data_IF_378554369235
#
_entry.id   IF_378554369235
#
_cell.length_a   1.000
_cell.length_b   1.000
_cell.length_c   1.000
_cell.angle_alpha   90.00
_cell.angle_beta   90.00
_cell.angle_gamma   90.00
#
_symmetry.space_group_name_H-M   'P 1'
#
loop_
_entity.id
_entity.type
_entity.pdbx_description
1 polymer ?
#
# COMPACT_ATOMS: atom_id res chain seq x y z
N UNK A 1 63.70 3.74 28.56
CA UNK A 1 63.92 5.00 27.37
C UNK A 1 63.33 5.00 26.35
N UNK A 2 62.39 5.52 25.59
CA UNK A 2 62.47 6.72 24.73
C UNK A 2 62.20 6.94 23.86
N UNK A 3 61.15 7.52 23.18
CA UNK A 3 61.50 8.28 21.60
C UNK A 3 60.63 9.65 21.68
N UNK A 4 61.10 10.34 20.97
CA UNK A 4 61.24 12.00 20.86
C UNK A 4 61.99 12.21 19.89
N UNK A 5 61.85 13.20 18.92
CA UNK A 5 60.60 13.97 19.24
C UNK A 5 60.37 14.72 17.52
N UNK A 6 59.17 15.23 17.08
CA UNK A 6 58.45 16.09 16.28
C UNK A 6 59.68 17.20 15.54
N UNK A 7 59.25 17.47 14.11
CA UNK A 7 58.44 18.48 13.53
C UNK A 7 58.37 18.40 12.31
N UNK A 8 57.41 18.99 11.68
CA UNK A 8 56.81 19.82 10.52
C UNK A 8 57.44 19.97 8.70
N UNK A 9 56.70 19.78 7.89
CA UNK A 9 56.81 20.10 6.86
C UNK A 9 56.94 21.83 6.96
N UNK A 10 57.46 22.29 6.06
CA UNK A 10 56.38 23.09 4.23
C UNK A 10 56.65 22.51 2.84
N UNK A 11 55.91 23.76 2.16
CA UNK A 11 55.80 23.07 0.96
C UNK A 11 56.11 24.31 -0.14
N UNK A 12 56.47 23.71 -1.55
CA UNK A 12 56.35 24.77 -2.83
C UNK A 12 57.96 24.06 -3.92
N UNK A 13 57.53 24.56 -4.96
CA UNK A 13 56.67 25.02 -6.33
C UNK A 13 57.08 25.21 -7.48
N UNK A 14 55.98 24.83 -8.76
CA UNK A 14 56.12 25.81 -9.77
C UNK A 14 56.94 25.19 -10.68
N UNK A 15 56.64 24.76 -12.35
CA UNK A 15 56.99 25.60 -13.18
C UNK A 15 56.35 25.57 -14.76
N UNK A 16 56.15 26.52 -15.81
CA UNK A 16 55.37 26.68 -16.72
C UNK A 16 56.40 26.03 -17.70
N UNK A 17 55.87 25.93 -19.26
CA UNK A 17 55.51 26.95 -20.24
C UNK A 17 54.54 26.44 -21.70
N UNK A 18 54.03 26.19 -21.95
CA UNK A 18 53.65 26.35 -23.92
C UNK A 18 53.10 27.75 -24.96
N UNK A 19 53.75 27.47 -25.88
CA UNK A 19 53.27 28.42 -27.01
C UNK A 19 53.22 28.20 -28.22
N UNK A 20 52.55 28.92 -28.91
CA UNK A 20 52.32 28.80 -30.65
C UNK A 20 51.90 27.64 -31.36
N UNK A 21 50.78 27.32 -31.84
CA UNK A 21 49.60 28.13 -33.56
C UNK A 21 50.67 28.51 -34.71
N UNK A 22 49.63 28.20 -35.52
CA UNK A 22 48.56 27.80 -35.61
C UNK A 22 48.68 26.54 -36.68
N UNK A 23 47.82 26.34 -37.68
CA UNK A 23 46.50 27.51 -38.55
C UNK A 23 45.15 26.63 -39.43
N UNK A 24 45.28 26.54 -40.37
CA UNK A 24 43.52 26.34 -41.04
C UNK A 24 43.81 25.48 -42.53
N UNK A 25 43.07 24.53 -43.22
CA UNK A 25 42.63 24.11 -44.27
C UNK A 25 41.45 23.21 -44.94
N UNK A 26 40.54 23.61 -45.70
CA UNK A 26 39.11 22.80 -46.03
C UNK A 26 39.14 22.37 -47.67
N UNK A 27 38.58 21.27 -47.43
CA UNK A 27 38.08 20.53 -48.73
C UNK A 27 37.22 19.13 -47.88
N UNK A 28 36.05 18.10 -48.23
CA UNK A 28 35.18 18.14 -49.50
C UNK A 28 36.01 16.72 -49.45
N UNK A 29 35.53 15.80 -50.34
CA UNK A 29 33.91 15.26 -50.01
C UNK A 29 33.88 13.49 -50.83
N UNK A 30 33.11 12.83 -50.47
CA UNK A 30 32.14 12.05 -51.24
C UNK A 30 31.12 11.28 -50.31
N UNK A 31 30.18 10.89 -50.81
CA UNK A 31 29.00 9.77 -50.38
C UNK A 31 29.34 8.62 -50.89
N UNK A 32 28.68 7.38 -50.16
CA UNK A 32 28.31 5.99 -50.57
C UNK A 32 26.75 5.84 -49.47
N UNK A 33 25.97 5.11 -49.75
CA UNK A 33 24.83 4.66 -48.72
C UNK A 33 24.11 3.09 -49.15
N UNK A 34 23.54 2.35 -48.05
CA UNK A 34 22.93 1.11 -47.88
C UNK A 34 23.55 0.27 -48.68
N UNK A 35 23.02 -1.04 -48.76
CA UNK A 35 21.64 -1.44 -47.68
C UNK A 35 22.30 -3.12 -46.97
N UNK A 36 20.87 -3.30 -46.52
CA UNK A 36 20.49 -4.89 -46.09
C UNK A 36 20.90 -6.01 -46.43
N UNK A 37 20.99 -7.34 -46.00
CA UNK A 37 20.52 -7.90 -44.48
C UNK A 37 20.97 -9.29 -44.51
N UNK A 38 20.37 -10.61 -43.61
CA UNK A 38 19.57 -10.31 -43.17
C UNK A 38 20.90 -11.01 -41.31
N UNK A 39 20.47 -12.12 -40.54
CA UNK A 39 19.89 -13.23 -40.31
C UNK A 39 19.58 -14.04 -39.10
N UNK A 40 18.78 -15.18 -38.85
CA UNK A 40 18.56 -16.40 -37.38
C UNK A 40 19.76 -16.48 -36.88
N UNK A 41 19.02 -16.02 -35.49
CA UNK A 41 19.00 -17.08 -34.13
C UNK A 41 19.81 -18.25 -33.80
N UNK A 42 20.04 -18.43 -32.53
CA UNK A 42 19.77 -19.62 -31.51
C UNK A 42 21.39 -19.90 -30.33
N UNK A 43 20.50 -19.29 -29.36
CA UNK A 43 19.76 -20.22 -28.05
C UNK A 43 20.74 -21.31 -27.51
N UNK A 44 20.97 -21.59 -26.59
CA UNK A 44 21.18 -22.75 -25.06
C UNK A 44 20.70 -22.09 -23.67
N UNK A 45 20.31 -22.68 -23.04
CA UNK A 45 19.79 -22.50 -21.77
C UNK A 45 20.79 -22.91 -20.43
N UNK A 46 21.22 -22.24 -19.67
CA UNK A 46 21.01 -22.10 -18.03
C UNK A 46 21.64 -20.99 -17.38
N UNK A 47 21.13 -20.83 -16.22
CA UNK A 47 20.08 -21.33 -15.61
C UNK A 47 19.00 -20.31 -14.58
N UNK A 48 18.03 -21.19 -14.35
CA UNK A 48 17.08 -20.18 -13.57
C UNK A 48 17.24 -19.90 -12.05
N UNK A 49 17.02 -18.88 -11.50
CA UNK A 49 16.17 -18.58 -10.15
C UNK A 49 15.27 -18.32 -9.81
N UNK A 50 14.03 -18.87 -9.19
CA UNK A 50 12.83 -18.54 -9.09
C UNK A 50 12.76 -17.32 -8.31
N UNK A 51 12.89 -16.35 -8.37
CA UNK A 51 12.55 -14.84 -7.74
C UNK A 51 11.97 -13.89 -8.79
N UNK A 52 10.83 -12.79 -8.40
CA UNK A 52 10.11 -12.19 -9.37
C UNK A 52 11.10 -11.02 -9.75
N UNK A 53 11.37 -11.72 -10.41
CA UNK A 53 11.97 -10.77 -11.95
C UNK A 53 11.18 -10.01 -13.01
N UNK A 54 10.91 -8.86 -12.61
CA UNK A 54 9.94 -8.10 -13.58
C UNK A 54 10.95 -7.32 -14.42
N UNK A 55 11.28 -7.80 -15.55
CA UNK A 55 11.75 -7.45 -16.91
C UNK A 55 11.06 -6.44 -17.17
N UNK A 56 11.77 -5.00 -17.36
CA UNK A 56 11.30 -4.37 -18.14
C UNK A 56 11.43 -4.56 -19.87
N UNK A 57 10.22 -5.06 -20.30
CA UNK A 57 10.09 -4.60 -21.87
C UNK A 57 9.74 -3.66 -22.28
N UNK A 58 10.25 -2.77 -23.21
CA UNK A 58 9.35 -1.79 -23.13
C UNK A 58 7.87 -1.02 -23.71
N UNK A 59 7.49 -0.52 -22.92
CA UNK A 59 6.49 0.33 -23.70
C UNK A 59 7.09 2.23 -23.08
N UNK A 60 6.78 3.03 -23.46
CA UNK A 60 6.83 4.24 -23.72
C UNK A 60 5.64 4.86 -24.18
N UNK A 61 5.16 5.50 -22.55
CA UNK A 61 3.69 6.36 -22.83
C UNK A 61 4.36 7.84 -22.53
N UNK A 62 4.32 8.30 -23.74
CA UNK A 62 4.42 10.11 -23.91
C UNK A 62 3.31 10.62 -22.82
N UNK A 63 3.52 11.50 -22.07
CA UNK A 63 2.37 12.39 -21.80
C UNK A 63 3.09 13.91 -20.95
N UNK A 64 2.31 15.02 -21.37
CA UNK A 64 2.75 16.31 -21.04
C UNK A 64 1.52 17.44 -21.55
N UNK A 65 1.70 18.36 -21.40
CA UNK A 65 2.26 19.24 -20.05
C UNK A 65 1.70 20.16 -19.43
N UNK A 66 2.27 20.93 -18.35
CA UNK A 66 1.74 21.66 -17.09
C UNK A 66 0.29 21.83 -16.52
N UNK A 67 0.56 20.71 -15.71
CA UNK A 67 -0.28 21.10 -14.30
C UNK A 67 -1.39 21.66 -13.98
N UNK A 68 -2.43 20.91 -13.57
CA UNK A 68 -3.67 21.16 -12.90
C UNK A 68 -3.90 19.39 -11.99
N UNK A 69 -4.44 20.09 -11.65
CA UNK A 69 -5.75 18.95 -11.16
C UNK A 69 -6.98 18.84 -12.35
N UNK A 70 -6.69 17.87 -13.11
CA UNK A 70 -7.38 18.34 -14.67
C UNK A 70 -8.43 17.60 -15.24
N UNK A 71 -8.80 18.35 -16.02
CA UNK A 71 -10.52 17.52 -17.38
C UNK A 71 -10.21 16.03 -17.29
N UNK A 72 -8.94 15.15 -17.37
CA UNK A 72 -8.58 13.68 -17.09
C UNK A 72 -9.33 13.01 -16.48
N UNK A 73 -8.69 13.76 -15.33
CA UNK A 73 -9.63 13.43 -13.78
C UNK A 73 -11.30 12.94 -14.25
N UNK A 74 -11.85 14.17 -14.78
CA UNK A 74 -13.53 14.36 -15.59
C UNK A 74 -13.52 12.98 -16.73
N UNK A 75 -12.13 13.13 -17.59
CA UNK A 75 -12.32 11.83 -18.78
C UNK A 75 -12.47 10.21 -18.02
N UNK A 76 -11.52 10.18 -16.91
CA UNK A 76 -11.35 8.71 -16.58
C UNK A 76 -12.84 8.25 -15.78
N UNK A 77 -13.51 9.09 -15.33
CA UNK A 77 -14.78 8.84 -14.49
C UNK A 77 -15.59 8.39 -16.18
N UNK A 78 -15.46 8.91 -17.15
CA UNK A 78 -16.34 9.04 -17.91
C UNK A 78 -16.05 7.84 -18.90
N UNK A 79 -14.82 6.86 -18.52
CA UNK A 79 -15.02 5.34 -19.20
C UNK A 79 -15.21 4.37 -18.49
N UNK A 80 -15.06 4.50 -17.02
CA UNK A 80 -14.95 3.50 -16.21
C UNK A 80 -16.88 3.07 -16.26
N UNK A 81 -18.10 3.97 -16.06
CA UNK A 81 -19.30 3.94 -16.35
C UNK A 81 -20.20 3.23 -15.38
N UNK A 82 -21.23 3.66 -15.76
CA UNK A 82 -22.10 2.74 -14.79
C UNK A 82 -22.29 1.00 -15.42
N UNK A 83 -22.63 0.27 -14.02
CA UNK A 83 -23.60 -1.07 -14.48
C UNK A 83 -24.21 -1.05 -15.66
N UNK A 84 -24.44 -2.39 -16.18
CA UNK A 84 -25.63 -2.31 -17.25
C UNK A 84 -27.22 -2.02 -16.76
N UNK A 85 -27.92 -1.38 -17.34
CA UNK A 85 -28.76 -1.20 -17.42
C UNK A 85 -28.83 0.94 -16.52
N UNK A 86 -27.91 1.27 -16.62
CA UNK A 86 -27.15 2.75 -16.15
C UNK A 86 -27.19 2.60 -14.42
N UNK A 87 -27.04 1.21 -13.78
CA UNK A 87 -26.59 1.28 -12.42
C UNK A 87 -25.59 1.76 -11.77
N UNK A 88 -25.39 2.06 -10.82
CA UNK A 88 -24.32 2.70 -9.70
C UNK A 88 -23.55 1.67 -9.91
N UNK A 89 -21.86 1.56 -10.31
CA UNK A 89 -20.72 0.94 -9.02
C UNK A 89 -20.79 0.69 -7.49
N UNK A 90 -20.08 0.15 -6.95
CA UNK A 90 -20.21 -0.01 -5.54
C UNK A 90 -18.90 -0.56 -4.39
N UNK A 91 -18.50 0.43 -4.28
CA UNK A 91 -17.64 1.00 -3.43
C UNK A 91 -17.70 0.17 -2.02
N UNK A 92 -16.50 -0.47 -1.65
CA UNK A 92 -16.54 -0.35 -0.13
C UNK A 92 -15.24 0.22 0.52
N UNK A 93 -15.12 1.40 1.54
CA UNK A 93 -13.87 2.16 2.14
C UNK A 93 -13.74 1.37 3.69
N UNK A 94 -13.38 1.71 4.15
CA UNK A 94 -12.68 1.34 5.59
C UNK A 94 -12.25 2.51 5.84
N UNK A 95 -12.77 3.34 7.23
CA UNK A 95 -11.89 3.99 7.66
C UNK A 95 -12.49 5.76 6.91
N UNK A 96 -13.55 5.47 6.09
CA UNK A 96 -14.08 6.54 5.44
C UNK A 96 -14.16 8.05 5.96
N UNK A 97 -14.65 8.01 7.30
CA UNK A 97 -14.82 9.64 7.99
C UNK A 97 -13.57 10.03 8.23
N UNK A 98 -12.07 9.90 7.77
CA UNK A 98 -10.84 11.28 7.88
C UNK A 98 -10.01 11.23 6.73
N UNK A 99 -9.14 11.99 6.49
CA UNK A 99 -8.27 11.59 5.71
C UNK A 99 -8.23 11.33 4.37
N UNK A 100 -7.25 10.07 3.93
CA UNK A 100 -7.22 9.41 2.67
C UNK A 100 -8.87 8.72 1.90
N UNK A 101 -9.58 7.77 3.01
CA UNK A 101 -10.47 7.41 2.73
C UNK A 101 -11.73 8.43 2.63
N UNK A 102 -11.56 9.44 3.40
CA UNK A 102 -12.63 10.34 3.13
C UNK A 102 -12.52 11.54 1.84
N UNK A 103 -11.66 11.51 1.34
CA UNK A 103 -10.86 12.11 -0.15
C UNK A 103 -11.36 11.30 -1.37
N UNK A 104 -11.01 10.01 -0.74
CA UNK A 104 -11.27 9.00 -1.63
C UNK A 104 -12.98 8.92 -1.90
N UNK A 105 -13.22 8.81 -0.74
CA UNK A 105 -14.78 8.97 -0.77
C UNK A 105 -15.51 10.03 -1.63
N UNK A 106 -15.21 11.34 -1.52
CA UNK A 106 -15.39 12.29 -2.04
C UNK A 106 -15.33 12.66 -3.29
N UNK A 107 -14.30 11.89 -3.83
CA UNK A 107 -13.84 12.32 -5.21
C UNK A 107 -14.84 10.25 -6.06
N UNK A 108 -15.10 9.73 -5.35
CA UNK A 108 -15.57 8.32 -5.77
C UNK A 108 -17.17 9.06 -5.98
N UNK A 109 -17.83 9.48 -4.98
CA UNK A 109 -19.13 10.12 -4.85
C UNK A 109 -19.55 10.82 -5.52
N UNK A 110 -18.58 12.01 -5.77
CA UNK A 110 -19.09 13.03 -6.98
C UNK A 110 -19.17 12.80 -8.71
N UNK A 111 -18.41 11.78 -8.56
CA UNK A 111 -18.86 11.12 -10.19
C UNK A 111 -19.79 10.83 -10.47
N UNK A 112 -20.93 10.87 -9.16
CA UNK A 112 -22.72 10.18 -9.90
C UNK A 112 -22.42 8.80 -9.95
N UNK A 113 -21.68 8.29 -10.34
CA UNK A 113 -21.45 6.90 -10.82
C UNK A 113 -21.49 5.63 -9.97
N UNK A 114 -21.23 5.77 -8.70
CA UNK A 114 -20.48 4.91 -7.93
C UNK A 114 -21.77 5.15 -6.51
N UNK A 115 -21.63 4.20 -6.14
CA UNK A 115 -22.47 4.24 -4.23
C UNK A 115 -21.40 3.90 -3.68
N UNK A 116 -20.73 4.50 -2.48
CA UNK A 116 -19.97 4.43 -1.70
C UNK A 116 -20.01 3.90 0.00
N UNK A 117 -19.89 2.67 -0.03
CA UNK A 117 -20.20 2.21 1.57
C UNK A 117 -18.87 2.59 2.30
N UNK A 118 -19.38 3.55 3.12
CA UNK A 118 -18.64 4.18 4.33
C UNK A 118 -18.59 3.73 5.43
N UNK A 119 -17.68 2.50 5.87
CA UNK A 119 -17.40 1.40 6.68
C UNK A 119 -16.62 1.90 7.77
N UNK A 120 -17.62 2.69 8.85
CA UNK A 120 -16.85 3.37 9.76
C UNK A 120 -16.86 3.17 11.31
N UNK A 121 -16.52 3.47 12.01
CA UNK A 121 -16.93 2.98 13.52
C UNK A 121 -17.59 4.49 13.84
N UNK A 122 -17.44 5.32 13.48
CA UNK A 122 -18.14 6.69 14.38
C UNK A 122 -19.36 7.40 12.37
N UNK A 123 -20.21 6.39 12.54
CA UNK A 123 -21.50 7.02 11.94
C UNK A 123 -22.20 8.56 12.12
N UNK A 124 -21.87 9.43 13.33
CA UNK A 124 -21.93 10.73 13.60
C UNK A 124 -21.44 11.58 12.87
N UNK A 125 -19.78 10.73 12.96
CA UNK A 125 -18.83 11.47 12.28
C UNK A 125 -18.55 11.69 10.80
N UNK A 126 -19.11 10.72 10.19
CA UNK A 126 -19.42 10.36 8.64
C UNK A 126 -20.41 11.10 8.54
N UNK A 127 -21.48 11.32 8.78
CA UNK A 127 -22.70 11.75 8.37
C UNK A 127 -22.22 13.70 8.40
N UNK A 128 -21.45 13.79 9.81
CA UNK A 128 -21.11 15.45 9.37
C UNK A 128 -19.92 15.99 8.76
N UNK A 129 -19.01 15.17 8.67
CA UNK A 129 -18.38 14.60 6.84
C UNK A 129 -18.81 14.96 5.45
N UNK A 130 -19.85 13.92 5.38
CA UNK A 130 -21.00 13.73 4.38
C UNK A 130 -21.72 15.29 4.13
N UNK A 131 -22.25 15.87 5.41
CA UNK A 131 -23.04 16.79 5.02
C UNK A 131 -22.15 17.92 4.64
N UNK A 132 -20.40 18.15 5.20
CA UNK A 132 -19.65 19.48 4.79
C UNK A 132 -18.74 19.29 3.88
N UNK A 133 -18.66 17.92 3.12
CA UNK A 133 -18.07 17.72 1.63
C UNK A 133 -19.15 17.68 0.92
N UNK A 134 -20.59 17.80 0.99
CA UNK A 134 -21.56 17.48 0.09
C UNK A 134 -21.49 16.57 -0.54
N UNK A 135 -21.88 15.45 -0.11
CA UNK A 135 -21.95 14.21 -1.12
C UNK A 135 -23.67 14.21 -1.33
N UNK A 136 -23.56 13.64 -2.68
CA UNK A 136 -24.51 13.26 -3.37
C UNK A 136 -25.70 13.08 -2.83
N UNK A 137 -27.09 12.72 -2.31
CA UNK A 137 -27.85 11.83 -1.96
C UNK A 137 -28.35 10.57 -2.73
N UNK A 138 -27.92 9.61 -2.17
CA UNK A 138 -28.11 8.10 -2.57
C UNK A 138 -26.35 8.06 -3.90
N UNK A 139 -25.25 8.60 -3.14
CA UNK A 139 -24.43 8.17 -3.74
C UNK A 139 -23.05 7.12 -2.69
N UNK A 140 -23.87 7.28 -1.93
CA UNK A 140 -23.31 6.33 -0.11
C UNK A 140 -24.11 6.05 0.87
N UNK A 141 -23.76 5.05 1.49
CA UNK A 141 -24.62 4.63 2.44
C UNK A 141 -23.22 4.90 3.62
N UNK A 142 -23.59 4.34 5.07
CA UNK A 142 -22.74 4.53 6.05
C UNK A 142 -22.80 3.33 6.83
N UNK A 143 -21.88 2.09 6.90
CA UNK A 143 -22.09 1.09 7.76
C UNK A 143 -21.07 1.12 8.84
N UNK A 144 -21.55 0.38 10.27
CA UNK A 144 -20.55 0.17 11.46
C UNK A 144 -19.83 -1.19 10.84
N UNK A 145 -18.18 -0.66 11.69
CA UNK A 145 -17.05 -1.61 11.79
C UNK A 145 -16.61 -0.78 13.02
N UNK A 146 -15.99 -1.37 13.77
CA UNK A 146 -14.97 -1.30 14.93
C UNK A 146 -13.85 -2.50 14.05
N UNK A 147 -12.09 -2.06 13.82
CA UNK A 147 -11.86 -2.87 13.22
C UNK A 147 -10.39 -3.76 14.22
N UNK A 148 -11.18 -3.60 15.80
CA UNK A 148 -10.31 -3.95 17.08
C UNK A 148 -11.42 -5.06 17.30
N UNK A 149 -12.31 -5.46 16.51
CA UNK A 149 -13.46 -6.41 16.61
C UNK A 149 -13.79 -7.49 15.42
N UNK A 150 -13.24 -8.35 15.48
CA UNK A 150 -12.78 -9.48 14.49
C UNK A 150 -15.12 -9.99 14.13
N UNK A 151 -15.75 -9.86 15.79
CA UNK A 151 -17.29 -9.77 15.47
C UNK A 151 -17.53 -8.66 15.02
N UNK A 152 -17.01 -7.53 15.05
CA UNK A 152 -17.65 -6.35 14.46
C UNK A 152 -17.51 -6.60 12.57
N UNK A 153 -16.34 -6.94 12.38
CA UNK A 153 -15.96 -7.25 10.94
C UNK A 153 -16.94 -8.29 10.08
N UNK A 154 -16.85 -9.15 10.87
CA UNK A 154 -18.20 -10.74 10.69
C UNK A 154 -19.74 -10.16 10.50
N UNK A 155 -20.30 -9.05 11.50
CA UNK A 155 -21.43 -8.62 11.43
C UNK A 155 -21.50 -7.54 10.20
N UNK A 156 -20.63 -7.06 9.42
CA UNK A 156 -20.50 -6.22 8.79
C UNK A 156 -20.60 -6.86 7.49
N UNK A 157 -19.45 -7.84 7.24
CA UNK A 157 -19.83 -8.49 5.96
C UNK A 157 -21.62 -9.89 6.04
N UNK A 158 -21.67 -9.88 7.04
CA UNK A 158 -23.10 -10.45 7.07
C UNK A 158 -23.57 -9.34 6.62
N UNK A 159 -24.41 -8.49 7.49
CA UNK A 159 -25.33 -7.51 6.64
C UNK A 159 -25.27 -6.74 4.79
N UNK A 160 -23.46 -6.30 4.70
CA UNK A 160 -23.29 -6.32 3.25
C UNK A 160 -23.70 -7.24 2.59
N UNK A 161 -23.71 -8.52 2.69
CA UNK A 161 -23.90 -9.62 2.41
C UNK A 161 -25.26 -10.60 2.22
N UNK A 162 -25.94 -9.95 2.86
CA UNK A 162 -27.77 -10.58 3.69
C UNK A 162 -28.62 -10.71 2.28
N UNK A 163 -29.20 -11.62 2.08
CA UNK A 163 -29.99 -11.57 0.59
C UNK A 163 -31.28 -10.26 0.83
N UNK A 164 -31.27 -10.01 1.73
CA UNK A 164 -32.19 -8.98 1.92
C UNK A 164 -31.97 -7.85 2.30
N UNK A 165 -31.39 -6.53 1.77
CA UNK A 165 -31.23 -5.07 2.53
C UNK A 165 -29.72 -5.20 2.22
N UNK A 166 -29.03 -6.10 2.19
CA UNK A 166 -26.92 -5.82 1.67
C UNK A 166 -27.36 -5.80 0.68
N UNK A 167 -26.09 -5.47 -0.19
CA UNK A 167 -25.74 -4.80 -1.31
C UNK A 167 -25.41 -5.65 -2.61
N UNK A 168 -26.28 -5.05 -3.19
CA UNK A 168 -26.51 -5.94 -4.71
C UNK A 168 -25.15 -6.63 -5.93
N UNK A 169 -23.93 -6.11 -5.07
CA UNK A 169 -22.65 -7.00 -5.13
C UNK A 169 -21.50 -5.64 -4.89
N UNK A 170 -20.29 -5.91 -5.04
CA UNK A 170 -19.05 -4.90 -5.12
C UNK A 170 -17.89 -4.90 -6.12
N UNK A 171 -18.20 -3.53 -6.86
CA UNK A 171 -16.89 -3.41 -7.60
C UNK A 171 -15.67 -3.01 -7.13
N UNK A 172 -15.84 -2.28 -5.96
CA UNK A 172 -14.34 -2.26 -5.49
C UNK A 172 -14.29 -2.32 -4.09
N UNK A 173 -13.14 -3.32 -3.44
CA UNK A 173 -13.04 -3.00 -1.57
C UNK A 173 -12.10 -2.62 -1.04
N UNK A 174 -12.07 -1.56 -0.36
CA UNK A 174 -10.87 -0.43 0.24
C UNK A 174 -10.34 -0.78 1.79
N UNK A 175 -8.91 -1.77 1.68
CA UNK A 175 -8.72 -1.29 2.90
C UNK A 175 -7.66 -0.68 3.03
N UNK A 176 -8.46 0.65 3.60
CA UNK A 176 -7.86 1.95 3.98
C UNK A 176 -7.29 2.45 5.13
N UNK A 177 -8.10 1.91 6.23
CA UNK A 177 -8.10 2.35 7.90
C UNK A 177 -6.84 1.81 8.37
N UNK A 178 -6.11 2.47 8.80
CA UNK A 178 -4.94 2.64 9.56
C UNK A 178 -5.12 3.26 11.36
N UNK A 179 -4.03 2.47 12.42
CA UNK A 179 -4.14 3.60 13.76
C UNK A 179 -2.46 3.30 13.30
N UNK A 180 -2.16 4.14 14.48
CA UNK A 180 -0.51 4.61 14.74
C UNK A 180 -0.30 4.68 16.26
N UNK A 181 0.80 4.24 16.54
CA UNK A 181 0.85 4.42 18.08
C UNK A 181 2.54 4.62 18.80
N UNK A 182 2.97 5.33 17.77
CA UNK A 182 4.40 5.43 18.48
C UNK A 182 4.99 5.63 19.47
N UNK A 183 4.30 6.10 20.06
CA UNK A 183 4.61 6.43 21.91
C UNK A 183 4.37 5.93 22.91
N UNK A 184 3.61 4.61 22.95
CA UNK A 184 2.99 3.79 23.92
C UNK A 184 3.98 3.23 24.96
N UNK A 185 5.24 2.85 24.41
CA UNK A 185 6.54 2.30 24.96
C UNK A 185 6.84 3.65 26.28
N UNK A 186 6.67 4.86 25.95
CA UNK A 186 7.57 5.93 26.63
C UNK A 186 6.67 7.17 26.39
N UNK A 187 5.77 7.57 26.89
CA UNK A 187 4.80 8.70 26.73
C UNK A 187 5.46 10.03 26.61
N UNK A 188 6.00 10.18 28.00
CA UNK A 188 7.06 11.36 27.97
C UNK A 188 8.07 11.82 27.95
N UNK A 189 9.43 11.22 27.68
CA UNK A 189 10.19 10.84 27.23
C UNK A 189 10.20 11.85 25.34
N UNK A 190 10.82 12.93 25.42
CA UNK A 190 11.15 13.85 24.17
C UNK A 190 12.50 13.46 23.50
N UNK A 191 12.34 12.34 23.11
CA UNK A 191 13.79 11.87 22.19
C UNK A 191 14.37 12.41 21.19
N UNK A 192 14.82 13.78 20.68
CA UNK A 192 14.97 14.71 19.87
C UNK A 192 15.70 14.02 19.05
N UNK A 193 17.29 12.97 19.83
CA UNK A 193 18.22 12.44 18.90
C UNK A 193 18.01 11.03 18.44
N UNK A 194 16.99 10.33 18.87
CA UNK A 194 17.00 8.51 18.81
C UNK A 194 16.52 7.92 17.39
N UNK A 195 16.11 8.68 16.43
CA UNK A 195 16.23 8.62 14.93
C UNK A 195 17.75 7.98 14.11
N UNK A 196 18.62 8.67 14.19
CA UNK A 196 19.99 9.21 13.49
C UNK A 196 20.64 7.98 14.02
N UNK A 197 20.95 7.16 15.18
CA UNK A 197 21.93 6.42 15.63
C UNK A 197 21.44 5.32 16.28
N UNK A 198 21.80 3.86 16.08
CA UNK A 198 21.38 2.48 16.11
C UNK A 198 20.83 2.21 17.74
N UNK A 199 20.53 0.74 18.40
CA UNK A 199 20.29 0.29 18.83
C UNK A 199 21.52 0.98 20.08
N UNK A 200 21.46 0.89 21.80
CA UNK A 200 22.27 1.21 22.58
C UNK A 200 21.67 0.93 24.06
N UNK A 201 21.68 0.03 24.52
CA UNK A 201 21.35 -0.40 26.10
C UNK A 201 20.66 0.11 26.85
N UNK A 202 20.67 -0.45 27.91
CA UNK A 202 19.71 -0.50 28.93
C UNK A 202 17.69 -0.12 28.54
N UNK A 203 16.83 -1.09 29.60
CA UNK A 203 16.87 -2.07 30.53
C UNK A 203 15.76 -2.93 30.68
N UNK A 204 15.69 -3.90 31.35
CA UNK A 204 14.88 -4.62 31.87
C UNK A 204 13.69 -4.78 32.46
N UNK A 205 12.62 -5.52 31.98
CA UNK A 205 11.30 -5.42 32.57
C UNK A 205 10.35 -4.50 32.19
N UNK A 206 9.21 -4.64 31.80
CA UNK A 206 8.26 -5.97 31.56
C UNK A 206 7.57 -6.42 30.17
N UNK A 207 6.75 -7.82 30.35
CA UNK A 207 6.21 -8.30 29.39
C UNK A 207 4.86 -7.82 29.27
N UNK A 208 4.27 -7.54 28.36
CA UNK A 208 2.73 -7.55 27.76
C UNK A 208 2.34 -5.69 28.02
N UNK A 209 2.55 -5.14 29.28
CA UNK A 209 1.68 -4.37 29.90
C UNK A 209 1.79 -2.79 28.84
N UNK A 210 2.56 -2.39 27.94
CA UNK A 210 2.89 -1.64 26.88
C UNK A 210 2.05 -1.39 25.47
N UNK A 211 1.53 -2.75 25.17
CA UNK A 211 0.53 -2.76 23.74
C UNK A 211 -1.09 -2.31 24.34
N UNK A 212 -1.19 -1.70 23.20
CA UNK A 212 -2.65 -1.58 23.38
C UNK A 212 -3.16 -2.64 22.82
N UNK A 213 -4.63 -2.95 23.38
CA UNK A 213 -5.04 -4.51 23.04
C UNK A 213 -6.28 -4.31 22.04
N UNK A 214 -6.96 -5.16 21.20
CA UNK A 214 -8.11 -5.35 20.55
C UNK A 214 -9.20 -5.91 21.75
N UNK A 215 -10.47 -5.76 20.97
CA UNK A 215 -11.37 -6.54 21.34
C UNK A 215 -11.29 -8.30 21.91
N UNK A 216 -10.73 -8.43 20.79
CA UNK A 216 -10.19 -10.24 20.44
C UNK A 216 -8.59 -10.43 20.90
N UNK A 217 -8.27 -9.90 22.04
CA UNK A 217 -6.82 -9.77 22.45
C UNK A 217 -5.37 -9.95 21.58
N UNK A 218 -5.25 -9.22 20.68
CA UNK A 218 -4.83 -8.85 19.69
C UNK A 218 -3.79 -7.33 19.90
N UNK A 219 -2.49 -7.32 19.09
CA UNK A 219 -2.41 -6.05 19.20
C UNK A 219 -2.75 -4.90 18.35
N UNK A 220 -3.25 -3.82 18.85
CA UNK A 220 -4.30 -2.89 18.38
C UNK A 220 -4.07 -2.73 16.95
N UNK A 221 -2.86 -2.35 16.43
CA UNK A 221 -2.33 -1.77 15.25
C UNK A 221 -2.20 -3.13 14.41
N UNK A 222 -2.04 -3.88 14.66
CA UNK A 222 -1.91 -5.27 14.20
C UNK A 222 -3.05 -5.62 13.85
N UNK A 223 -3.99 -5.69 14.26
CA UNK A 223 -5.92 -6.21 14.89
C UNK A 223 -6.08 -4.55 13.70
N UNK A 224 -6.44 -3.93 13.91
CA UNK A 224 -6.76 -2.66 12.75
C UNK A 224 -6.75 -2.34 11.29
N UNK A 225 -4.76 -2.72 10.98
CA UNK A 225 -4.15 -2.37 9.78
C UNK A 225 -4.27 -4.11 9.12
N UNK A 226 -3.73 -5.20 9.86
CA UNK A 226 -3.82 -6.47 9.35
C UNK A 226 -5.20 -7.24 9.44
N UNK A 227 -5.65 -7.73 10.89
CA UNK A 227 -5.90 -8.86 10.97
C UNK A 227 -7.45 -8.89 10.37
N UNK A 228 -7.83 -7.52 11.07
CA UNK A 228 -9.54 -7.20 10.17
C UNK A 228 -9.72 -6.91 9.01
N UNK A 229 -8.92 -6.60 8.19
CA UNK A 229 -8.82 -6.33 6.99
C UNK A 229 -8.50 -7.91 5.88
N UNK A 230 -7.90 -8.75 6.56
CA UNK A 230 -7.53 -9.81 5.89
C UNK A 230 -8.83 -10.71 6.60
N UNK A 231 -9.74 -11.02 7.10
CA UNK A 231 -10.78 -11.33 7.55
C UNK A 231 -11.90 -10.49 6.71
N UNK A 232 -12.26 -9.50 6.55
CA UNK A 232 -13.16 -9.20 5.82
C UNK A 232 -12.90 -8.93 4.38
N UNK A 233 -11.55 -9.20 4.21
CA UNK A 233 -11.25 -9.59 2.85
C UNK A 233 -11.26 -10.77 2.32
N UNK A 234 -11.81 -11.85 2.69
CA UNK A 234 -11.59 -13.10 3.01
C UNK A 234 -13.18 -13.74 2.33
N UNK A 235 -14.16 -13.01 3.55
CA UNK A 235 -15.22 -12.76 3.84
C UNK A 235 -16.12 -12.28 2.72
N UNK A 236 -15.77 -11.18 1.85
CA UNK A 236 -16.17 -10.31 1.06
C UNK A 236 -16.26 -11.38 -0.37
N UNK A 237 -15.01 -11.80 -0.26
CA UNK A 237 -14.50 -12.21 -1.95
C UNK A 237 -15.71 -13.24 -2.23
N UNK A 238 -16.16 -14.12 -1.97
CA UNK A 238 -17.33 -14.61 -2.48
C UNK A 238 -18.72 -13.72 -3.05
N UNK A 239 -18.64 -12.70 -2.80
CA UNK A 239 -19.75 -11.61 -3.00
C UNK A 239 -18.89 -10.72 -4.10
N UNK A 240 -17.98 -10.34 -4.10
CA UNK A 240 -16.94 -9.55 -4.85
C UNK A 240 -16.85 -10.87 -6.30
N UNK A 241 -16.35 -11.57 -6.64
CA UNK A 241 -16.61 -12.87 -7.54
C UNK A 241 -18.04 -13.07 -7.92
N UNK A 242 -18.98 -13.33 -7.08
CA UNK A 242 -20.46 -13.53 -7.34
C UNK A 242 -20.74 -12.09 -8.42
N UNK A 243 -20.17 -10.93 -7.98
CA UNK A 243 -20.90 -9.87 -8.83
C UNK A 243 -19.92 -9.62 -10.05
N UNK A 244 -18.41 -10.33 -10.12
CA UNK A 244 -18.25 -9.98 -11.13
C UNK A 244 -18.36 -10.81 -12.57
N UNK A 245 -18.61 -12.07 -12.01
CA UNK A 245 -19.48 -13.28 -12.86
C UNK A 245 -20.77 -12.43 -13.67
N UNK A 246 -21.46 -12.00 -12.81
CA UNK A 246 -23.02 -11.20 -12.57
C UNK A 246 -23.05 -10.47 -13.82
N UNK A 247 -22.38 -9.59 -13.83
CA UNK A 247 -21.69 -7.86 -14.18
C UNK A 247 -20.97 -7.83 -15.45
N UNK A 248 -20.40 -8.89 -15.96
CA UNK A 248 -19.40 -9.38 -16.90
C UNK A 248 -18.26 -7.95 -16.50
N UNK A 249 -17.69 -7.98 -15.39
CA UNK A 249 -16.84 -6.73 -15.10
C UNK A 249 -15.83 -7.56 -13.99
N UNK A 250 -14.60 -6.26 -14.35
CA UNK A 250 -13.18 -6.58 -13.34
C UNK A 250 -13.66 -6.14 -12.03
N UNK A 251 -13.54 -6.90 -11.01
CA UNK A 251 -13.56 -5.83 -9.62
C UNK A 251 -12.32 -5.88 -9.22
N UNK A 252 -12.43 -5.33 -7.96
CA UNK A 252 -11.27 -4.53 -7.63
C UNK A 252 -10.99 -4.55 -5.95
N UNK A 253 -9.38 -5.59 -5.39
CA UNK A 253 -9.79 -5.51 -4.12
C UNK A 253 -8.68 -5.22 -3.70
N UNK A 254 -8.05 -3.76 -2.82
CA UNK A 254 -7.05 -2.86 -2.81
C UNK A 254 -7.02 -2.80 -1.13
N UNK A 255 -6.37 -2.99 -0.97
CA UNK A 255 -4.99 -2.47 0.73
C UNK A 255 -4.15 -1.40 0.88
N UNK A 256 -4.24 -0.12 1.18
CA UNK A 256 -3.21 0.73 1.32
C UNK A 256 -2.02 -0.19 1.96
N UNK A 257 -0.91 0.11 1.50
CA UNK A 257 -0.06 -0.79 1.82
C UNK A 257 1.41 0.99 2.46
N UNK A 258 2.11 0.56 2.55
CA UNK A 258 2.85 2.35 2.74
C UNK A 258 4.53 1.18 2.28
N UNK A 259 5.44 2.66 2.10
CA UNK A 259 6.54 2.83 1.50
C UNK A 259 8.03 2.33 2.86
N UNK A 260 7.30 2.20 3.94
CA UNK A 260 8.16 2.09 5.47
C UNK A 260 8.44 0.50 5.57
N UNK A 261 7.98 -0.37 4.89
CA UNK A 261 8.55 -1.82 4.23
C UNK A 261 9.89 -1.38 4.11
N UNK A 262 10.72 -0.92 3.15
CA UNK A 262 11.02 -1.32 2.11
C UNK A 262 12.35 -0.40 3.07
N UNK A 263 13.51 -0.94 2.89
CA UNK A 263 14.96 -0.57 3.66
C UNK A 263 15.88 0.02 2.37
N UNK A 264 15.72 -0.13 0.85
CA UNK A 264 15.70 0.66 -0.01
C UNK A 264 15.71 2.01 0.40
N UNK A 265 14.55 2.64 0.97
CA UNK A 265 13.66 3.48 0.86
C UNK A 265 14.26 4.38 2.12
N UNK A 266 14.26 5.77 1.97
CA UNK A 266 14.69 6.55 2.80
C UNK A 266 13.97 6.18 4.27
N UNK A 267 12.35 6.25 3.96
CA UNK A 267 11.71 5.64 5.36
C UNK A 267 11.31 4.32 5.74
N UNK A 268 11.71 3.63 4.94
CA UNK A 268 12.24 2.19 5.58
C UNK A 268 13.48 1.86 6.23
N UNK A 269 14.81 2.64 5.96
CA UNK A 269 15.78 2.67 6.70
C UNK A 269 15.50 3.29 7.93
N UNK A 270 14.90 4.68 8.57
CA UNK A 270 14.31 4.89 9.78
C UNK A 270 14.51 3.56 10.46
N UNK A 271 14.90 3.58 11.42
CA UNK A 271 14.35 2.48 12.98
C UNK A 271 13.47 2.75 13.33
N UNK A 272 12.94 1.89 14.05
CA UNK A 272 13.08 0.21 13.72
C UNK A 272 12.39 -0.02 12.44
N UNK A 273 13.28 -0.92 11.92
CA UNK A 273 12.70 -1.83 10.63
C UNK A 273 11.59 -2.63 10.80
N UNK A 274 10.91 -3.19 9.78
CA UNK A 274 9.92 -4.34 9.49
C UNK A 274 10.82 -5.35 9.59
N UNK A 275 10.56 -6.45 10.43
CA UNK A 275 10.75 -7.56 10.10
C UNK A 275 9.46 -8.85 10.86
N UNK A 276 9.14 -9.47 9.94
CA UNK A 276 7.93 -10.38 10.41
C UNK A 276 8.93 -12.13 10.71
N UNK A 277 10.06 -12.13 10.39
CA UNK A 277 10.86 -13.42 11.12
C UNK A 277 10.40 -14.39 10.39
N UNK A 278 9.94 -15.78 11.43
CA UNK A 278 9.38 -16.73 11.09
C UNK A 278 8.07 -16.91 11.08
N UNK A 279 7.08 -15.37 11.51
CA UNK A 279 5.45 -15.47 11.35
C UNK A 279 5.03 -16.33 12.96
N UNK A 280 6.06 -16.52 13.31
CA UNK A 280 5.67 -17.67 14.89
C UNK A 280 4.22 -17.14 15.46
N UNK A 281 4.79 -15.58 15.54
CA UNK A 281 3.05 -14.95 16.70
C UNK A 281 1.96 -14.82 15.92
N UNK A 282 2.07 -15.20 14.69
CA UNK A 282 0.53 -15.40 13.84
C UNK A 282 0.33 -16.79 14.15
N UNK A 283 0.72 -18.02 13.90
CA UNK A 283 0.80 -19.44 14.09
C UNK A 283 0.23 -19.68 15.25
N UNK A 284 0.79 -18.88 16.23
CA UNK A 284 0.45 -18.99 18.03
C UNK A 284 -0.52 -18.23 17.93
N UNK A 285 -1.51 -17.80 17.45
CA UNK A 285 -2.94 -17.41 17.48
C UNK A 285 -2.83 -15.57 17.69
N UNK A 286 -1.46 -14.85 17.80
CA UNK A 286 -1.47 -13.63 17.74
C UNK A 286 -1.74 -13.06 19.34
N UNK A 287 -2.26 -13.41 20.40
CA UNK A 287 -2.76 -13.44 21.81
C UNK A 287 -1.72 -12.81 22.30
N UNK A 288 -2.02 -11.24 23.22
CA UNK A 288 -1.16 -10.55 23.67
C UNK A 288 -1.22 -10.97 25.64
N UNK A 289 -2.63 -11.79 25.56
CA UNK A 289 -2.62 -12.60 26.52
C UNK A 289 -1.08 -13.72 27.26
N UNK A 290 -1.03 -14.58 25.72
CA UNK A 290 -0.02 -15.05 26.03
C UNK A 290 1.28 -14.77 25.49
N UNK A 291 1.52 -13.25 25.53
CA UNK A 291 2.87 -12.72 25.35
C UNK A 291 2.85 -12.19 24.06
N UNK A 292 2.22 -12.90 23.28
CA UNK A 292 2.65 -12.38 21.86
C UNK A 292 2.00 -10.75 21.47
N UNK A 293 3.29 -10.16 21.22
CA UNK A 293 3.12 -8.69 21.11
C UNK A 293 3.14 -8.36 19.51
N UNK A 294 3.84 -9.22 18.76
CA UNK A 294 4.45 -8.59 17.45
C UNK A 294 4.48 -10.24 16.51
N UNK A 295 4.57 -9.94 15.25
CA UNK A 295 3.97 -10.80 14.14
C UNK A 295 5.69 -11.86 13.78
N UNK A 296 6.40 -11.17 14.62
CA UNK A 296 7.91 -12.01 14.65
C UNK A 296 8.21 -13.11 16.32
N UNK A 297 7.38 -12.67 16.85
CA UNK A 297 6.79 -13.08 17.97
C UNK A 297 8.27 -12.45 19.35
N UNK A 298 8.00 -11.05 18.55
CA UNK A 298 9.30 -9.95 19.66
C UNK A 298 8.34 -9.31 20.55
N UNK A 299 9.59 -8.89 21.01
CA UNK A 299 9.36 -7.42 21.67
C UNK A 299 8.36 -6.60 21.51
N UNK A 300 7.12 -5.73 22.42
CA UNK A 300 6.91 -5.05 21.38
C UNK A 300 7.31 -3.85 21.50
N UNK A 301 7.21 -2.95 20.24
CA UNK A 301 7.63 -1.72 19.52
C UNK A 301 6.32 -1.22 18.66
N UNK A 302 5.98 -0.14 19.14
CA UNK A 302 4.69 0.73 18.39
C UNK A 302 5.26 0.80 16.70
N UNK A 303 6.26 1.31 17.12
CA UNK A 303 6.70 1.68 15.36
C UNK A 303 7.26 0.39 14.20
N UNK A 304 7.56 -0.91 15.29
CA UNK A 304 7.88 -1.98 14.70
C UNK A 304 6.63 -2.21 13.99
N UNK A 305 5.50 -2.46 15.40
CA UNK A 305 4.36 -3.19 14.71
C UNK A 305 3.27 -2.29 13.70
N UNK A 306 3.43 -0.99 13.76
CA UNK A 306 2.86 -0.82 12.10
C UNK A 306 3.23 -1.05 11.20
N UNK A 307 4.73 -0.87 10.82
CA UNK A 307 5.68 -1.46 9.63
C UNK A 307 5.29 -2.58 8.94
N UNK A 308 5.11 -3.89 10.37
CA UNK A 308 5.29 -5.10 10.39
C UNK A 308 3.78 -5.16 9.75
N UNK A 309 2.31 -4.64 10.14
CA UNK A 309 1.31 -5.31 10.13
C UNK A 309 0.51 -4.45 8.40
N UNK A 310 1.87 -3.04 7.77
CA UNK A 310 1.77 -2.95 6.75
C UNK A 310 2.43 -3.33 5.60
N UNK A 311 3.41 -3.92 6.31
CA UNK A 311 4.29 -5.18 5.01
C UNK A 311 3.57 -6.93 4.87
N UNK A 312 2.38 -7.19 6.04
CA UNK A 312 1.95 -8.38 6.09
C UNK A 312 0.50 -7.97 4.81
N UNK A 313 -0.06 -7.02 4.89
CA UNK A 313 -1.24 -6.66 3.99
C UNK A 313 -0.67 -6.84 2.47
N UNK A 314 0.85 -5.95 2.41
CA UNK A 314 1.43 -6.33 1.28
C UNK A 314 1.46 -7.57 0.40
N UNK A 315 1.96 -8.31 1.27
CA UNK A 315 2.20 -9.74 1.14
C UNK A 315 0.52 -10.56 1.13
N UNK A 316 -0.51 -9.89 1.70
CA UNK A 316 -2.00 -10.44 1.40
C UNK A 316 -2.27 -10.46 0.09
N UNK A 317 -2.12 -9.20 0.07
CA UNK A 317 -2.42 -8.88 -1.74
C UNK A 317 -1.85 -9.55 -2.72
N UNK A 318 -0.66 -9.77 -2.24
CA UNK A 318 0.28 -10.83 -3.46
C UNK A 318 -0.16 -12.09 -3.22
N UNK A 319 -0.49 -12.69 -2.02
CA UNK A 319 -0.89 -13.65 -1.57
C UNK A 319 -2.27 -13.94 -2.17
N UNK A 320 -3.32 -12.83 -2.50
CA UNK A 320 -4.75 -13.27 -3.19
C UNK A 320 -4.30 -13.23 -4.61
N UNK A 321 -3.67 -12.07 -5.54
CA UNK A 321 -3.08 -12.61 -6.67
C UNK A 321 -2.91 -13.71 -6.94
N UNK A 322 -1.86 -14.48 -6.05
CA UNK A 322 -1.56 -15.73 -6.64
C UNK A 322 -2.88 -17.15 -6.51
N UNK A 323 -3.36 -16.74 -5.51
CA UNK A 323 -4.24 -17.88 -5.32
C UNK A 323 -5.70 -17.52 -5.77
N UNK A 324 -6.09 -16.48 -6.21
CA UNK A 324 -7.11 -16.00 -7.17
C UNK A 324 -7.62 -14.99 -7.78
N UNK A 325 -6.53 -14.65 -8.74
CA UNK A 325 -6.56 -13.96 -9.61
C UNK A 325 -7.10 -14.17 -11.52
N UNK A 326 -6.48 -15.17 -11.41
CA UNK A 326 -6.51 -16.56 -12.68
C UNK A 326 -7.85 -16.52 -12.58
N UNK A 327 -8.46 -17.63 -11.48
CA UNK A 327 -9.80 -18.00 -11.10
C UNK A 327 -10.78 -17.49 -11.09
N UNK A 328 -10.64 -16.39 -10.82
CA UNK A 328 -11.89 -14.91 -10.33
C UNK A 328 -11.87 -14.21 -11.49
N UNK A 329 -10.78 -13.53 -11.91
CA UNK A 329 -10.58 -12.36 -12.85
C UNK A 329 -10.76 -11.26 -11.86
N UNK A 330 -10.39 -10.97 -10.41
CA UNK A 330 -10.54 -10.10 -9.57
C UNK A 330 -8.84 -9.45 -9.46
N UNK A 331 -8.85 -8.27 -9.63
CA UNK A 331 -7.55 -6.87 -9.51
C UNK A 331 -7.08 -7.28 -8.04
N UNK A 332 -6.32 -7.54 -7.75
CA UNK A 332 -5.72 -7.72 -6.42
C UNK A 332 -5.02 -6.71 -6.08
N UNK A 333 -4.59 -6.09 -5.56
CA UNK A 333 -3.30 -4.62 -6.16
C UNK A 333 -3.28 -4.33 -4.64
N UNK A 334 -2.02 -3.21 -4.28
CA UNK A 334 -1.68 -2.70 -2.95
C UNK A 334 -0.82 -1.01 -3.48
N UNK A 335 -1.20 -0.33 -2.72
CA UNK A 335 -0.68 1.35 -3.35
C UNK A 335 0.04 2.27 -1.99
N UNK A 336 1.03 3.37 -2.20
CA UNK A 336 1.66 4.23 -1.36
C UNK A 336 1.03 5.30 -2.27
N UNK A 337 0.06 6.18 -1.43
CA UNK A 337 -0.29 7.66 -2.25
C UNK A 337 0.90 8.93 -2.50
N UNK A 338 1.64 8.55 -1.13
CA UNK A 338 3.04 9.94 -1.04
C UNK A 338 2.65 9.60 0.62
N UNK A 339 3.57 11.11 0.95
CA UNK A 339 3.52 10.92 2.44
C UNK A 339 2.41 12.28 2.89
N UNK A 340 1.23 11.90 3.24
CA UNK A 340 -0.11 12.78 3.58
C UNK A 340 0.26 13.35 5.12
N UNK A 341 1.09 13.78 5.46
CA UNK A 341 2.01 14.23 6.63
C UNK A 341 0.57 15.29 7.47
N UNK A 342 -0.52 16.03 6.70
CA UNK A 342 -1.40 16.79 7.43
C UNK A 342 -2.49 15.49 7.71
N UNK A 343 -2.91 14.23 7.69
CA UNK A 343 -3.54 13.15 8.22
C UNK A 343 -3.55 13.15 9.75
N UNK A 344 -4.45 12.83 10.61
CA UNK A 344 -4.70 12.31 11.90
C UNK A 344 -4.21 10.92 12.32
N UNK A 345 -3.00 10.41 11.39
CA UNK A 345 -2.48 8.90 11.75
C UNK A 345 -1.41 9.45 12.44
N UNK A 346 -0.85 11.11 12.47
CA UNK A 346 0.38 11.37 13.31
C UNK A 346 -0.18 12.01 14.67
N UNK A 347 -1.49 11.73 14.60
CA UNK A 347 -1.94 12.75 16.17
C UNK A 347 -1.58 12.21 17.68
N UNK A 348 -0.83 10.69 17.21
CA UNK A 348 -0.40 10.35 18.49
C UNK A 348 1.44 10.43 18.82
N UNK A 349 1.91 11.27 17.69
CA UNK A 349 3.42 11.31 17.75
C UNK A 349 3.53 12.80 18.77
N UNK A 350 4.76 13.12 19.27
CA UNK A 350 4.81 14.25 19.72
C UNK A 350 4.84 15.84 19.09
N UNK A 351 3.91 16.72 20.02
CA UNK A 351 3.89 18.00 19.04
C UNK A 351 4.21 18.31 18.45
N UNK A 352 5.87 18.20 18.50
CA UNK A 352 7.01 19.11 17.62
C UNK A 352 6.89 18.48 16.24
N UNK A 353 6.69 16.75 16.20
CA UNK A 353 7.03 16.52 14.98
C UNK A 353 5.89 16.53 14.41
N UNK A 354 4.70 16.75 15.10
CA UNK A 354 3.54 17.66 14.43
C UNK A 354 3.58 18.47 13.68
N UNK A 355 4.60 19.44 13.59
CA UNK A 355 4.37 20.78 13.75
C UNK A 355 5.83 20.93 12.60
N UNK A 356 6.59 20.33 12.94
CA UNK A 356 7.69 20.51 12.18
C UNK A 356 7.89 19.44 10.72
N UNK A 357 7.11 18.19 11.19
CA UNK A 357 7.33 16.91 9.91
C UNK A 357 7.01 17.70 8.54
N UNK A 358 5.46 18.03 8.56
CA UNK A 358 4.87 18.51 7.63
C UNK A 358 5.97 19.23 6.65
N UNK A 359 6.11 20.28 7.70
CA UNK A 359 7.56 21.22 7.22
C UNK A 359 8.41 20.49 6.21
N UNK A 360 8.95 19.53 6.89
CA UNK A 360 10.29 18.80 6.61
C UNK A 360 9.74 18.10 5.22
N UNK A 361 8.53 17.25 5.38
CA UNK A 361 8.54 16.67 4.04
C UNK A 361 7.86 17.47 2.45
N UNK A 362 7.36 18.76 2.82
CA UNK A 362 7.18 19.55 1.88
C UNK A 362 8.02 20.16 1.32
N UNK A 363 9.13 20.55 2.00
CA UNK A 363 10.35 21.46 1.75
C UNK A 363 12.06 20.75 1.56
N UNK A 364 11.57 19.64 1.96
CA UNK A 364 13.02 18.86 1.97
C UNK A 364 13.37 17.71 1.88
N UNK A 365 12.49 16.89 2.05
CA UNK A 365 12.27 15.71 1.27
C UNK A 365 11.68 15.69 -0.19
N UNK A 366 10.76 16.66 -0.32
CA UNK A 366 9.45 16.51 -1.35
C UNK A 366 8.24 15.39 -1.65
N UNK A 367 8.62 14.65 -0.70
CA UNK A 367 7.71 13.26 -0.59
C UNK A 367 6.13 13.75 -0.14
N UNK A 368 5.88 15.03 0.21
CA UNK A 368 5.08 15.20 0.71
C UNK A 368 3.42 15.76 -0.49
N UNK A 369 2.13 14.89 0.02
CA UNK A 369 1.59 14.87 -0.82
C UNK A 369 -0.07 15.06 0.09
N UNK A 370 -1.08 16.02 -1.00
CA UNK A 370 -2.19 16.74 -0.16
C UNK A 370 -3.11 15.49 -0.14
N UNK A 371 -3.95 15.73 1.29
CA UNK A 371 -4.66 14.58 1.19
C UNK A 371 -6.08 14.93 0.35
N UNK A 372 -6.35 15.53 -0.72
CA UNK A 372 -7.15 15.44 -2.15
C UNK A 372 -6.84 14.34 -2.77
N UNK A 373 -5.52 15.41 -3.15
CA UNK A 373 -4.55 14.61 -4.31
C UNK A 373 -4.47 13.21 -4.39
N UNK A 374 -3.98 12.67 -2.75
CA UNK A 374 -3.86 11.63 -2.63
C UNK A 374 -5.31 10.36 -2.35
N UNK A 375 -6.31 11.34 -1.41
CA UNK A 375 -7.63 10.85 -2.01
C UNK A 375 -8.27 10.51 -3.68
N UNK A 376 -7.54 11.64 -4.50
CA UNK A 376 -7.94 11.60 -6.08
C UNK A 376 -7.19 10.09 -6.49
N UNK A 377 -5.54 9.81 -5.89
CA UNK A 377 -4.39 9.21 -6.14
C UNK A 377 -5.33 7.85 -6.04
N UNK A 378 -5.83 7.41 -4.95
CA UNK A 378 -6.66 5.97 -4.43
C UNK A 378 -7.85 5.99 -5.40
N UNK A 379 -8.47 6.93 -5.07
CA UNK A 379 -9.92 6.98 -6.33
C UNK A 379 -9.63 6.27 -7.95
N UNK A 380 -8.18 6.25 -8.33
CA UNK A 380 -7.84 6.12 -9.33
C UNK A 380 -7.41 4.28 -9.90
N UNK A 381 -7.16 4.26 -8.66
CA UNK A 381 -6.93 2.73 -8.80
C UNK A 381 -7.84 2.12 -8.37
N UNK A 382 -9.20 2.41 -7.93
CA UNK A 382 -10.69 1.72 -8.03
C UNK A 382 -11.24 1.92 -9.75
N UNK A 383 -10.87 3.02 -9.82
CA UNK A 383 -12.12 3.03 -11.23
C UNK A 383 -11.18 3.03 -12.81
N UNK A 384 -10.07 3.72 -12.52
CA UNK A 384 -9.19 3.75 -13.89
C UNK A 384 -8.43 2.61 -14.34
N UNK A 385 -8.82 2.19 -16.12
CA UNK A 385 -8.25 1.54 -16.61
C UNK A 385 -7.02 0.71 -16.75
N UNK A 386 -6.00 1.40 -16.35
CA UNK A 386 -4.26 1.43 -16.19
C UNK A 386 -3.78 0.83 -15.27
N UNK A 387 -4.68 0.72 -14.07
CA UNK A 387 -4.70 0.23 -12.58
C UNK A 387 -5.52 -1.42 -13.21
N UNK A 388 -5.50 -1.70 -13.74
CA UNK A 388 -6.40 -2.83 -13.89
C UNK A 388 -5.38 -3.96 -13.93
N UNK A 389 -3.89 -4.13 -14.46
CA UNK A 389 -3.26 -5.29 -13.76
C UNK A 389 -3.13 -5.38 -12.27
N UNK A 390 -3.25 -6.91 -12.20
CA UNK A 390 -3.22 -7.37 -10.99
C UNK A 390 -1.71 -7.95 -9.96
N UNK A 391 -1.92 -7.55 -8.64
CA UNK A 391 -0.34 -7.89 -8.40
C UNK A 391 0.48 -6.99 -7.90
N UNK A 392 -0.36 -5.55 -8.51
CA UNK A 392 0.73 -4.37 -8.49
C UNK A 392 0.86 -3.84 -7.13
N UNK A 393 2.34 -3.16 -6.57
CA UNK A 393 2.07 -1.73 -5.56
C UNK A 393 2.42 -0.77 -6.60
N UNK A 394 1.46 -0.08 -6.46
CA UNK A 394 1.16 1.40 -7.32
C UNK A 394 1.66 2.65 -6.42
N UNK A 395 2.70 3.29 -6.89
CA UNK A 395 2.99 4.73 -6.00
C UNK A 395 3.33 5.59 -7.27
N UNK A 396 3.97 6.94 -7.09
CA UNK A 396 3.86 7.95 -7.59
C UNK A 396 4.92 8.81 -7.80
N UNK A 397 5.47 9.76 -8.69
CA UNK A 397 6.62 10.19 -8.57
C UNK A 397 6.39 11.35 -7.57
N UNK A 398 7.61 11.93 -7.49
CA UNK A 398 8.01 13.15 -6.45
C UNK A 398 8.08 12.07 -4.90
N UNK A 399 7.81 10.95 -4.73
CA UNK A 399 7.33 10.51 -3.39
C UNK A 399 9.16 10.37 -2.51
N UNK A 400 9.13 11.20 -2.11
CA UNK A 400 10.91 11.41 -1.11
C UNK A 400 12.18 11.26 -1.92
N UNK A 401 13.03 12.09 -1.81
CA UNK A 401 14.21 12.51 -2.15
C UNK A 401 15.32 11.48 -1.34
N UNK A 402 15.97 10.00 -2.06
CA UNK A 402 16.95 9.96 -1.48
C UNK A 402 17.54 10.66 -0.10
N UNK A 403 18.52 9.74 0.99
CA UNK A 403 19.49 10.24 1.98
C UNK A 403 20.50 10.94 1.33
N UNK A 404 20.89 10.74 -0.14
CA UNK A 404 21.79 11.14 -0.54
C UNK A 404 21.94 11.91 -1.54
N UNK A 405 20.82 12.47 -1.81
CA UNK A 405 20.18 13.62 -2.85
C UNK A 405 20.06 13.25 -3.89
N UNK A 406 20.44 12.28 -4.83
CA UNK A 406 19.74 11.86 -5.89
C UNK A 406 18.63 11.45 -6.02
N UNK A 407 17.90 12.25 -6.37
CA UNK A 407 16.49 11.80 -7.10
C UNK A 407 16.91 10.88 -8.04
N UNK A 408 16.37 9.34 -7.96
CA UNK A 408 16.30 8.10 -8.91
C UNK A 408 16.30 8.79 -10.43
N UNK A 409 16.69 8.70 -11.51
CA UNK A 409 16.68 9.03 -12.83
C UNK A 409 16.08 8.79 -13.35
N UNK A 410 14.73 7.80 -12.97
CA UNK A 410 13.89 7.30 -13.62
C UNK A 410 13.07 8.19 -13.67
N UNK A 411 12.33 8.64 -15.39
CA UNK A 411 11.54 9.25 -15.35
C UNK A 411 11.10 10.70 -15.39
N UNK A 412 12.28 11.27 -15.17
CA UNK A 412 12.45 13.13 -15.18
C UNK A 412 11.98 13.64 -16.38
N UNK A 413 10.98 13.17 -16.99
CA UNK A 413 10.16 13.73 -18.05
C UNK A 413 8.31 13.10 -18.27
N UNK A 414 7.89 12.39 -17.16
CA UNK A 414 6.57 12.18 -17.43
C UNK A 414 5.57 12.97 -17.17
N UNK A 415 4.63 14.07 -17.69
CA UNK A 415 4.02 14.66 -17.18
C UNK A 415 2.43 14.47 -16.97
N UNK A 416 1.72 14.32 -16.05
CA UNK A 416 0.24 13.45 -15.68
C UNK A 416 0.72 13.03 -14.03
N UNK A 417 -0.54 12.89 -13.86
CA UNK A 417 -1.08 12.91 -12.27
C UNK A 417 0.42 11.56 -11.99
N UNK A 418 0.70 13.04 -10.92
CA UNK A 418 2.15 12.39 -11.20
C UNK A 418 3.09 11.21 -11.47
N UNK A 419 3.51 10.90 -12.76
CA UNK A 419 4.46 9.56 -12.90
C UNK A 419 3.87 8.49 -12.34
N UNK A 420 2.78 8.31 -12.43
CA UNK A 420 2.07 6.38 -11.49
C UNK A 420 3.08 5.17 -12.08
N UNK A 421 4.00 4.62 -11.30
CA UNK A 421 4.77 3.39 -11.49
C UNK A 421 4.55 1.82 -10.52
N UNK A 422 4.78 1.19 -11.12
CA UNK A 422 5.05 -0.04 -10.33
C UNK A 422 5.98 -0.31 -9.84
N UNK A 423 5.68 0.05 -8.16
CA UNK A 423 7.05 0.23 -7.56
C UNK A 423 7.54 -0.94 -7.14
N UNK A 424 9.03 -1.15 -6.40
CA UNK A 424 9.62 -2.35 -5.58
C UNK A 424 9.08 -2.65 -4.53
N UNK A 425 9.11 -3.49 -4.24
CA UNK A 425 9.15 -3.84 -2.51
C UNK A 425 10.24 -4.16 -2.11
N UNK A 426 10.15 -4.73 -0.45
CA UNK A 426 11.70 -5.29 -0.05
C UNK A 426 11.89 -6.14 -0.35
N UNK A 427 13.03 -6.53 -0.12
CA UNK A 427 12.98 -8.22 -0.21
C UNK A 427 12.53 -9.40 0.50
N UNK A 428 11.88 -9.00 1.73
CA UNK A 428 10.94 -9.63 2.49
C UNK A 428 9.26 -9.92 1.88
N UNK A 429 8.89 -8.57 1.33
CA UNK A 429 7.67 -8.30 0.94
C UNK A 429 7.84 -9.22 -0.29
N UNK A 430 8.91 -9.19 -0.82
CA UNK A 430 8.84 -9.84 -2.60
C UNK A 430 9.23 -11.57 -2.27
N UNK A 431 8.95 -12.15 -0.90
CA UNK A 431 9.42 -13.30 -0.67
C UNK A 431 7.83 -14.10 -0.27
N UNK A 432 7.90 -15.13 -1.69
CA UNK A 432 6.86 -15.65 -1.94
C UNK A 432 6.50 -16.63 -0.45
N UNK A 433 7.23 -17.37 -0.20
CA UNK A 433 6.83 -18.39 1.02
C UNK A 433 6.94 -17.80 2.43
N UNK A 434 7.10 -16.48 2.77
CA UNK A 434 6.98 -15.24 3.67
C UNK A 434 5.36 -15.05 3.47
N UNK A 435 5.22 -14.84 2.26
CA UNK A 435 3.95 -14.59 1.76
C UNK A 435 2.64 -15.68 2.29
N UNK A 436 3.00 -16.68 2.11
CA UNK A 436 2.51 -18.09 2.40
C UNK A 436 2.10 -17.87 4.07
N UNK A 437 3.68 -18.16 4.49
CA UNK A 437 3.35 -18.01 6.20
C UNK A 437 2.62 -16.80 6.46
N UNK A 438 2.78 -15.32 6.00
CA UNK A 438 1.83 -14.37 6.83
C UNK A 438 0.52 -15.25 5.80
N UNK A 439 0.31 -15.27 5.27
CA UNK A 439 -1.43 -16.00 4.97
C UNK A 439 -1.67 -16.71 5.76
N UNK A 440 -1.29 -18.19 6.01
CA UNK A 440 -1.60 -19.19 6.81
C UNK A 440 -1.65 -18.78 8.30
N UNK A 441 -0.77 -18.22 9.07
CA UNK A 441 -0.46 -17.56 10.55
C UNK A 441 -2.09 -16.19 10.39
N UNK A 442 -2.42 -15.24 9.58
CA UNK A 442 -3.50 -15.08 9.75
C UNK A 442 -4.80 -15.75 9.56
N UNK A 443 -4.70 -16.82 9.09
CA UNK A 443 -6.04 -18.17 8.68
C UNK A 443 -5.82 -18.47 10.16
N UNK A 444 -4.86 -18.61 11.05
CA UNK A 444 -5.33 -19.07 12.54
C UNK A 444 -5.69 -18.35 13.24
N UNK A 445 -4.79 -16.67 13.34
CA UNK A 445 -5.40 -15.52 14.24
C UNK A 445 -7.00 -15.36 13.98
N UNK A 446 -7.20 -15.21 12.95
CA UNK A 446 -9.09 -14.87 12.73
C UNK A 446 -9.67 -15.71 12.54
N UNK A 447 -9.19 -17.35 12.92
CA UNK A 447 -9.98 -18.33 13.32
C UNK A 447 -11.09 -18.79 11.84
N UNK A 448 -9.95 -18.45 10.52
CA UNK A 448 -11.13 -19.31 9.39
C UNK A 448 -10.41 -20.44 9.27
N UNK A 449 -9.18 -21.35 9.21
CA UNK A 449 -9.10 -22.34 8.94
C UNK A 449 -10.05 -23.62 9.05
N UNK A 450 -11.20 -23.79 9.89
CA UNK A 450 -12.24 -24.71 10.24
C UNK A 450 -13.85 -24.12 9.10
N UNK A 451 -13.69 -22.63 8.32
CA UNK A 451 -14.89 -22.44 7.71
C UNK A 451 -14.96 -23.11 6.38
N UNK A 452 -15.80 -23.77 5.70
CA UNK A 452 -16.01 -24.33 4.78
C UNK A 452 -15.60 -23.64 3.16
N UNK A 453 -14.03 -23.84 2.54
CA UNK A 453 -13.62 -23.02 2.01
C UNK A 453 -14.61 -22.97 0.87
N UNK A 454 -15.59 -22.20 0.12
CA UNK A 454 -16.22 -21.59 -1.11
C UNK A 454 -15.23 -21.40 -2.17
N UNK A 455 -14.38 -22.90 -2.23
CA UNK A 455 -13.61 -23.19 -3.86
C UNK A 455 -14.70 -23.56 -4.45
N UNK A 456 -14.59 -23.22 -5.67
CA UNK A 456 -15.33 -23.24 -7.20
C UNK A 456 -15.76 -24.75 -7.51
N UNK A 457 -16.17 -25.51 -6.88
CA UNK A 457 -17.34 -26.78 -7.20
C UNK A 457 -18.48 -27.28 -6.54
N UNK A 458 -19.48 -27.03 -6.18
CA UNK A 458 -20.17 -27.67 -5.94
C UNK A 458 -21.70 -27.57 -7.15
N UNK A 459 -22.26 -28.16 -8.34
CA UNK A 459 -23.04 -28.57 -9.03
C UNK A 459 -23.95 -28.85 -7.92
N UNK A 460 -24.49 -28.78 -6.76
CA UNK A 460 -24.99 -29.42 -5.63
C UNK A 460 -26.46 -28.92 -5.50
N UNK A 461 -27.20 -29.43 -6.35
CA UNK A 461 -28.58 -29.09 -6.11
C UNK A 461 -29.56 -29.08 -4.64
N UNK A 462 -29.71 -28.29 -4.49
CA UNK A 462 -30.84 -27.72 -3.50
C UNK A 462 -31.72 -28.54 -3.15
N UNK A 463 -32.52 -28.81 -4.46
CA UNK A 463 -33.35 -29.55 -3.93
C UNK A 463 -33.29 -31.02 -3.72
N UNK A 464 -32.09 -31.53 -3.62
CA UNK A 464 -31.88 -33.05 -3.44
C UNK A 464 -31.83 -32.83 -2.11
N UNK A 465 -31.71 -32.14 -0.81
CA UNK A 465 -31.52 -32.28 0.01
C UNK A 465 -33.08 -31.98 0.81
N UNK A 466 -34.33 -31.42 -0.08
CA UNK A 466 -35.42 -31.61 0.25
C UNK A 466 -36.61 -32.87 0.16
N UNK A 467 -35.81 -33.44 -0.33
CA UNK A 467 -36.73 -34.54 -0.93
C UNK A 467 -36.19 -35.96 -0.29
N UNK A 468 -35.45 -35.79 0.62
CA UNK A 468 -34.88 -36.64 1.53
C UNK A 468 -35.41 -36.94 3.06
N UNK A 469 -36.47 -36.08 3.42
CA UNK A 469 -37.25 -35.84 4.44
C UNK A 469 -38.95 -35.96 4.44
N UNK A 470 -39.15 -36.13 3.03
CA UNK A 470 -40.62 -36.80 2.77
C UNK A 470 -40.62 -38.36 2.56
#
# INVERSE_FOLDING_TARGET
MAFALNIRAPAGAARASTSRSAQSVVMQSRTVRAPQQQRRTNVVVKAKENGYMVKSAGHVATGGEENPGSPEVQAMINSGGRLPGGKKKTAIITGASSGLGLHTAKVLVKTGDWNVICAVRDKKKMEKMAQALEFPKGSYTIEEVDLKSLKSVRNLCNRLTAPIGGAAGFDCVLGNAAVYYPMLKDPEKFRLGFHMAGAGALAANRMGSEARVSEDGFEESAAVIHLSHFLMFNLLLPAVERHGRKTDTKPRMIIVGSITHNPTELAGKIPPVANLGDCRGLFEGFKVEDGITMVDGGRFDGPKAYKDAKACNMMTIFEMHNKFHESTNITFNTMYPGCIAETPLFRNHYPAFQKLFPAFQKYITGGYVGVEEAGERLASVCCDPDYSKSGCYWSWAGGVRGANGSTQSYNKKENGLGGKFENRVSKEVANSDLCKKVWEGSMIAVGLEGEPRIVGKQEGNIFSKLFAKV
#
